data_IF_924629164806
#
_entry.id   IF_924629164806
#
_cell.length_a   1.000
_cell.length_b   1.000
_cell.length_c   1.000
_cell.angle_alpha   90.00
_cell.angle_beta   90.00
_cell.angle_gamma   90.00
#
_symmetry.space_group_name_H-M   'P 1'
#
loop_
_entity.id
_entity.type
_entity.pdbx_description
1 polymer ?
#
# COMPACT_ATOMS: atom_id res chain seq x y z
N UNK A 1 -3.87 -32.07 15.63
CA UNK A 1 -2.58 -30.97 15.47
C UNK A 1 -2.99 -30.38 14.29
N UNK A 2 -3.92 -31.20 13.60
CA UNK A 2 -5.12 -30.53 12.34
C UNK A 2 -5.71 -29.28 12.74
N UNK A 3 -6.87 -29.07 13.46
CA UNK A 3 -7.80 -28.54 14.06
C UNK A 3 -7.13 -26.75 14.53
N UNK A 4 -5.68 -27.23 15.53
CA UNK A 4 -4.47 -26.00 15.92
C UNK A 4 -4.28 -25.32 14.58
N UNK A 5 -3.52 -26.00 13.93
CA UNK A 5 -2.81 -25.12 12.92
C UNK A 5 -4.36 -24.63 11.91
N UNK A 6 -5.39 -25.38 11.89
CA UNK A 6 -6.73 -24.27 11.17
C UNK A 6 -7.05 -23.06 12.06
N UNK A 7 -6.77 -23.20 13.19
CA UNK A 7 -6.87 -21.89 14.15
C UNK A 7 -5.99 -21.25 13.74
N UNK A 8 -5.08 -21.48 13.87
CA UNK A 8 -3.89 -20.84 13.93
C UNK A 8 -3.80 -19.70 11.86
N UNK A 9 -4.35 -20.32 11.25
CA UNK A 9 -3.95 -20.12 9.85
C UNK A 9 -5.70 -18.84 10.08
N UNK A 10 -6.62 -19.33 10.28
CA UNK A 10 -7.79 -18.13 10.29
C UNK A 10 -7.71 -17.02 11.04
N UNK A 11 -7.02 -17.31 11.78
CA UNK A 11 -6.29 -16.61 12.96
C UNK A 11 -6.02 -15.15 12.00
N UNK A 12 -4.65 -15.58 11.44
CA UNK A 12 -3.59 -14.87 10.58
C UNK A 12 -4.40 -14.03 9.59
N UNK A 13 -5.95 -14.91 9.08
CA UNK A 13 -6.47 -14.46 8.05
C UNK A 13 -7.23 -12.95 8.37
N UNK A 14 -7.87 -13.16 9.20
CA UNK A 14 -8.82 -12.32 10.21
C UNK A 14 -7.29 -11.37 10.10
N UNK A 15 -6.12 -11.32 10.33
CA UNK A 15 -5.66 -10.40 11.38
C UNK A 15 -4.93 -9.62 9.78
N UNK A 16 -4.81 -10.10 8.70
CA UNK A 16 -4.74 -9.99 7.06
C UNK A 16 -5.72 -8.86 7.08
N UNK A 17 -7.19 -9.21 7.14
CA UNK A 17 -8.67 -8.68 6.28
C UNK A 17 -8.73 -7.63 7.25
N UNK A 18 -8.61 -7.75 8.23
CA UNK A 18 -8.30 -5.99 9.43
C UNK A 18 -6.87 -4.99 9.00
N UNK A 19 -6.39 -5.44 8.00
CA UNK A 19 -4.71 -5.14 7.80
C UNK A 19 -4.31 -4.26 8.86
N UNK A 20 -4.07 -5.46 9.77
CA UNK A 20 -3.20 -5.55 11.05
C UNK A 20 -1.68 -5.31 10.91
N UNK A 21 -1.25 -4.80 11.42
CA UNK A 21 0.37 -3.75 11.66
C UNK A 21 1.43 -5.29 11.64
N UNK A 22 0.75 -6.19 12.69
CA UNK A 22 1.26 -7.31 12.76
C UNK A 22 1.90 -8.64 12.05
N UNK A 23 0.89 -7.97 10.68
CA UNK A 23 1.66 -8.97 9.68
C UNK A 23 2.04 -8.41 8.60
N UNK A 24 2.96 -7.22 8.82
CA UNK A 24 4.11 -6.50 7.90
C UNK A 24 4.86 -7.38 7.78
N UNK A 25 5.63 -8.76 8.14
CA UNK A 25 6.61 -9.59 7.49
C UNK A 25 5.63 -10.37 6.32
N UNK A 26 4.64 -10.74 6.25
CA UNK A 26 3.28 -11.74 5.21
C UNK A 26 3.57 -10.42 3.68
N UNK A 27 3.34 -9.03 4.60
CA UNK A 27 2.92 -8.03 3.47
C UNK A 27 4.26 -7.39 2.65
N UNK A 28 5.60 -7.58 3.56
CA UNK A 28 6.97 -6.98 3.03
C UNK A 28 7.11 -8.76 2.11
N UNK A 29 7.18 -10.08 1.88
CA UNK A 29 7.45 -10.95 1.78
C UNK A 29 6.65 -10.97 0.22
N UNK A 30 5.11 -10.83 0.47
CA UNK A 30 4.23 -10.71 -0.91
C UNK A 30 4.30 -9.70 -1.81
N UNK A 31 4.71 -8.59 -1.02
CA UNK A 31 5.54 -7.21 -1.97
C UNK A 31 6.71 -7.85 -2.65
N UNK A 32 7.56 -8.46 -1.85
CA UNK A 32 9.01 -8.40 -2.91
C UNK A 32 8.61 -9.70 -3.95
N UNK A 33 7.67 -10.82 -3.97
CA UNK A 33 7.48 -11.47 -4.37
C UNK A 33 7.00 -10.81 -5.99
N UNK A 34 5.72 -10.06 -5.48
CA UNK A 34 4.97 -9.01 -6.75
C UNK A 34 6.05 -8.02 -7.49
N UNK A 35 7.53 -7.21 -6.71
CA UNK A 35 8.34 -6.57 -7.22
C UNK A 35 8.96 -7.20 -8.28
N UNK A 36 9.51 -8.81 -7.55
CA UNK A 36 10.50 -9.24 -8.56
C UNK A 36 9.51 -9.79 -9.76
N UNK A 37 8.47 -10.24 -9.82
CA UNK A 37 7.33 -10.76 -10.99
C UNK A 37 7.48 -9.03 -12.01
N UNK A 38 6.89 -7.74 -11.69
CA UNK A 38 7.02 -7.17 -12.03
C UNK A 38 8.34 -6.56 -13.35
N UNK A 39 9.37 -6.70 -12.23
CA UNK A 39 10.93 -6.13 -12.41
C UNK A 39 11.00 -7.00 -14.17
N UNK A 40 10.55 -8.69 -14.32
CA UNK A 40 10.96 -9.29 -14.85
C UNK A 40 9.71 -9.30 -16.26
N UNK A 41 8.81 -9.17 -16.31
CA UNK A 41 7.37 -8.83 -16.98
C UNK A 41 6.93 -6.98 -17.39
N UNK A 42 6.85 -6.15 -16.94
CA UNK A 42 6.47 -4.63 -16.73
C UNK A 42 7.68 -4.17 -16.47
N UNK A 43 8.96 -4.06 -16.70
CA UNK A 43 9.96 -2.81 -15.96
C UNK A 43 9.13 -1.66 -16.00
N UNK A 44 8.23 -1.15 -16.95
CA UNK A 44 7.73 0.08 -17.14
C UNK A 44 6.78 0.75 -16.09
N UNK A 45 5.96 -0.95 -15.73
CA UNK A 45 4.98 0.07 -14.53
C UNK A 45 5.42 -0.02 -13.08
N UNK A 46 6.74 -1.09 -13.00
CA UNK A 46 7.21 -0.77 -11.78
C UNK A 46 7.78 0.38 -11.52
N UNK A 47 8.66 0.82 -12.90
CA UNK A 47 8.86 2.00 -12.50
C UNK A 47 7.74 3.24 -12.32
N UNK A 48 6.68 2.91 -12.73
CA UNK A 48 5.45 3.76 -12.77
C UNK A 48 5.20 3.66 -11.22
N UNK A 49 5.11 2.80 -10.36
CA UNK A 49 4.30 2.65 -8.90
C UNK A 49 5.99 3.16 -8.43
N UNK A 50 7.13 2.80 -8.79
CA UNK A 50 8.34 3.59 -7.52
C UNK A 50 7.63 5.14 -7.52
N UNK A 51 7.86 5.66 -8.90
CA UNK A 51 7.52 7.24 -9.03
C UNK A 51 6.52 7.86 -8.20
N UNK A 52 5.09 7.42 -8.63
CA UNK A 52 4.01 7.32 -7.50
C UNK A 52 4.31 7.49 -5.66
N UNK A 53 4.77 6.55 -5.68
CA UNK A 53 5.99 6.23 -4.34
C UNK A 53 6.64 7.05 -3.91
N UNK A 54 7.25 7.85 -4.66
CA UNK A 54 8.29 9.01 -4.12
C UNK A 54 7.18 9.88 -3.91
N UNK A 55 6.79 10.14 -5.14
CA UNK A 55 5.29 10.96 -4.64
C UNK A 55 4.96 11.25 -3.29
N UNK A 56 4.03 10.35 -3.24
CA UNK A 56 3.27 10.13 -1.77
C UNK A 56 4.07 10.31 -0.75
N UNK A 57 5.24 9.81 -0.36
CA UNK A 57 6.57 9.33 0.48
C UNK A 57 6.93 11.21 0.62
N UNK A 58 6.86 11.70 -0.14
CA UNK A 58 7.01 13.68 -0.10
C UNK A 58 6.15 13.76 0.08
N UNK A 59 4.79 14.13 -0.06
CA UNK A 59 3.28 14.54 0.19
C UNK A 59 3.31 13.83 2.00
N UNK A 60 3.85 12.70 2.15
CA UNK A 60 3.19 12.35 3.70
C UNK A 60 4.35 12.95 4.34
N UNK A 61 5.91 13.10 4.05
CA UNK A 61 7.18 14.02 4.83
C UNK A 61 6.38 15.69 4.79
N UNK A 62 5.97 16.07 3.99
CA UNK A 62 5.56 17.40 3.97
C UNK A 62 3.96 17.58 5.05
N UNK A 63 3.25 16.84 5.20
CA UNK A 63 2.17 16.29 6.26
C UNK A 63 3.01 16.27 7.77
N UNK A 64 3.99 15.33 7.78
CA UNK A 64 4.69 15.23 9.24
C UNK A 64 5.63 16.56 9.62
N UNK A 65 6.07 17.47 8.49
CA UNK A 65 6.47 18.29 8.59
C UNK A 65 5.43 20.22 9.12
N UNK A 66 4.63 19.41 8.67
CA UNK A 66 3.40 20.67 9.06
C UNK A 66 2.63 20.24 10.27
N UNK A 67 2.84 21.65 11.26
CA UNK A 67 1.81 21.29 12.58
C UNK A 67 0.41 21.12 12.51
N UNK A 68 -0.45 20.39 13.45
CA UNK A 68 -1.23 20.50 13.11
C UNK A 68 -1.92 21.61 13.59
N UNK A 69 -1.69 22.61 14.00
CA UNK A 69 -2.09 23.97 14.26
C UNK A 69 -2.27 25.09 13.09
N UNK A 70 -1.36 24.57 12.19
CA UNK A 70 -1.07 25.64 10.92
C UNK A 70 -2.08 25.62 9.76
N UNK A 71 -2.67 26.92 9.54
CA UNK A 71 -3.81 26.89 8.84
C UNK A 71 -3.50 26.03 7.29
N UNK A 72 -2.37 25.67 6.64
CA UNK A 72 -2.01 25.31 5.43
C UNK A 72 -2.33 23.41 5.86
N UNK A 73 -2.16 22.76 6.95
CA UNK A 73 -2.43 21.55 7.61
C UNK A 73 -2.89 20.57 6.52
N UNK A 74 -4.73 20.94 6.97
CA UNK A 74 -5.62 20.49 6.13
C UNK A 74 -5.40 20.15 4.67
N UNK A 75 -4.72 21.41 4.08
CA UNK A 75 -4.08 21.27 2.31
C UNK A 75 -3.05 19.84 2.33
N UNK A 76 -2.11 20.15 3.47
CA UNK A 76 -1.22 19.06 3.34
C UNK A 76 -1.31 17.45 3.59
N UNK A 77 -2.62 17.10 4.51
CA UNK A 77 -3.18 16.11 4.83
C UNK A 77 -3.82 15.56 3.43
N UNK A 78 -4.57 16.30 2.68
CA UNK A 78 -5.19 16.68 1.69
C UNK A 78 -4.64 15.68 0.05
N UNK A 79 -3.24 16.70 0.63
CA UNK A 79 -2.47 15.98 -0.60
C UNK A 79 -1.90 14.98 -0.14
N UNK A 80 -1.24 14.83 1.19
CA UNK A 80 -0.87 13.08 1.25
C UNK A 80 -1.51 12.23 0.90
N UNK A 81 -3.11 12.30 1.31
CA UNK A 81 -4.38 11.27 1.28
C UNK A 81 -4.37 11.02 -0.43
N UNK A 82 -4.27 12.02 -1.06
CA UNK A 82 -4.72 12.39 -3.02
C UNK A 82 -3.68 11.25 -3.57
N UNK A 83 -2.02 11.58 -2.72
CA UNK A 83 -0.66 11.34 -3.64
C UNK A 83 -0.74 9.70 -3.12
N UNK A 84 -1.42 9.22 -1.86
CA UNK A 84 -1.28 7.67 -1.64
C UNK A 84 -2.40 7.22 -1.80
N UNK A 85 -3.66 7.29 -2.08
CA UNK A 85 -4.97 6.86 -2.99
C UNK A 85 -4.53 6.95 -4.38
N UNK A 86 -4.13 7.66 -5.31
CA UNK A 86 -3.53 7.66 -6.60
C UNK A 86 -2.09 6.39 -6.51
N UNK A 87 -1.31 6.47 -5.46
CA UNK A 87 -0.48 5.04 -5.56
C UNK A 87 -1.12 3.71 -5.50
N UNK A 88 -2.00 3.68 -4.44
CA UNK A 88 -2.84 2.48 -3.99
C UNK A 88 -3.70 1.93 -5.53
N UNK A 89 -4.17 2.55 -6.03
CA UNK A 89 -4.87 2.61 -7.15
C UNK A 89 -4.19 2.30 -8.49
N UNK A 90 -2.52 2.61 -8.00
CA UNK A 90 -1.86 2.31 -9.53
C UNK A 90 -1.22 0.86 -9.28
N UNK A 91 -1.03 0.52 -8.10
CA UNK A 91 -0.46 -0.52 -7.32
C UNK A 91 -1.92 -1.99 -8.04
N UNK A 92 -2.83 -1.39 -7.09
CA UNK A 92 -3.95 -2.58 -7.79
C UNK A 92 -4.02 -2.75 -9.07
N UNK A 93 -4.27 -1.99 -9.68
CA UNK A 93 -4.31 -1.83 -11.34
C UNK A 93 -3.16 -2.64 -11.56
N UNK A 94 -2.05 -2.71 -11.61
CA UNK A 94 -0.82 -2.88 -12.36
C UNK A 94 -0.55 -4.39 -11.73
N UNK A 95 -1.15 -4.97 -10.49
CA UNK A 95 -0.82 -6.60 -9.88
C UNK A 95 -1.78 -7.20 -10.04
N UNK A 96 -3.44 -6.44 -9.92
CA UNK A 96 -4.63 -7.20 -10.44
C UNK A 96 -5.27 -6.88 -11.85
N UNK A 97 -4.81 -6.48 -12.85
CA UNK A 97 -5.34 -5.73 -13.59
C UNK A 97 -6.93 -5.16 -13.47
N UNK A 98 -7.22 -4.35 -14.46
CA UNK A 98 -8.11 -3.13 -13.72
C UNK A 98 -9.86 -3.98 -13.94
N UNK A 99 -9.95 -4.38 -13.12
CA UNK A 99 -11.33 -4.58 -12.50
C UNK A 99 -12.02 -3.39 -11.80
N UNK A 100 -12.84 -2.24 -12.75
CA UNK A 100 -13.00 -1.32 -11.80
C UNK A 100 -13.59 -1.65 -10.51
N UNK A 101 -13.42 -0.79 -9.43
CA UNK A 101 -13.76 -1.06 -7.59
C UNK A 101 -14.89 0.13 -7.72
N UNK A 102 -15.98 -0.32 -8.22
CA UNK A 102 -17.23 0.80 -7.86
C UNK A 102 -17.04 1.05 -6.76
N UNK A 103 -17.08 2.21 -6.26
CA UNK A 103 -17.22 2.66 -4.57
C UNK A 103 -18.99 2.74 -4.67
#
# INVERSE_FOLDING_TARGET
MTSQNEEAVNHLLSQLAESSDDCWDIYEEVGRVVVAQLKERDWRALHAIAKAWMISAAAQGQLADTSPESPDHALAAARAQDADGQLCALIARVVFGANEIRH
#
